data_IF_937123463531
#
_entry.id   IF_937123463531
#
_cell.length_a   1.000
_cell.length_b   1.000
_cell.length_c   1.000
_cell.angle_alpha   90.00
_cell.angle_beta   90.00
_cell.angle_gamma   90.00
#
_symmetry.space_group_name_H-M   'P 1'
#
loop_
_entity.id
_entity.type
_entity.pdbx_description
1 polymer ?
#
# COMPACT_ATOMS: atom_id res chain seq x y z
N UNK A 1 17.26 1.64 -0.38
CA UNK A 1 16.12 2.26 -0.51
C UNK A 1 16.17 2.97 0.84
N UNK A 2 15.37 1.80 1.87
CA UNK A 2 15.61 1.97 3.21
C UNK A 2 16.62 2.95 4.07
N UNK A 3 18.09 2.57 3.37
CA UNK A 3 18.77 3.54 4.32
C UNK A 3 19.00 4.82 3.90
N UNK A 4 18.29 5.25 2.80
CA UNK A 4 18.59 6.56 2.54
C UNK A 4 17.41 7.79 3.25
N UNK A 5 16.00 6.67 3.21
CA UNK A 5 15.10 7.73 4.17
C UNK A 5 15.34 7.23 5.45
N UNK A 6 16.22 6.07 6.24
CA UNK A 6 16.46 6.43 7.59
C UNK A 6 17.92 7.47 7.86
N UNK A 7 18.24 7.67 6.52
CA UNK A 7 19.20 9.07 6.88
C UNK A 7 18.55 10.47 6.98
N UNK A 8 17.59 10.57 5.53
CA UNK A 8 16.59 11.87 5.79
C UNK A 8 15.75 11.79 7.27
N UNK A 9 15.25 10.93 7.74
CA UNK A 9 14.55 10.95 9.01
C UNK A 9 15.06 11.43 10.00
N UNK A 10 16.70 10.81 10.35
CA UNK A 10 17.49 11.66 11.02
C UNK A 10 17.77 12.98 10.91
N UNK A 11 17.32 13.46 10.29
CA UNK A 11 18.00 15.13 9.94
C UNK A 11 17.12 15.79 9.91
N UNK A 12 15.86 15.74 9.84
CA UNK A 12 14.85 16.57 9.46
C UNK A 12 14.36 16.56 11.05
N UNK A 13 14.32 18.23 11.21
CA UNK A 13 13.99 18.88 12.65
C UNK A 13 12.33 19.09 12.83
N UNK A 14 11.69 18.83 11.83
CA UNK A 14 10.34 18.97 11.77
C UNK A 14 9.78 18.21 11.26
N UNK A 15 8.47 17.65 11.49
CA UNK A 15 7.38 16.67 11.04
C UNK A 15 6.98 16.04 9.78
N UNK A 16 8.06 15.28 9.58
CA UNK A 16 8.12 14.65 8.11
C UNK A 16 6.32 13.64 7.96
N UNK A 17 6.24 13.53 6.98
CA UNK A 17 5.06 12.91 6.16
C UNK A 17 5.38 11.73 5.01
N UNK A 18 5.46 10.86 5.61
CA UNK A 18 5.79 10.31 3.54
C UNK A 18 4.33 9.73 3.02
N UNK A 19 4.96 9.97 1.32
CA UNK A 19 3.06 9.59 1.15
C UNK A 19 3.34 8.56 -0.23
N UNK A 20 2.92 7.87 -0.16
CA UNK A 20 3.59 6.16 -1.00
C UNK A 20 1.92 6.17 -1.71
N UNK A 21 2.42 6.58 -3.05
CA UNK A 21 1.06 6.85 -4.20
C UNK A 21 1.46 5.40 -4.81
N UNK A 22 0.49 4.64 -5.25
CA UNK A 22 -0.02 3.12 -5.70
C UNK A 22 -1.34 2.98 -5.56
N UNK A 23 -1.67 2.44 -6.86
CA UNK A 23 -2.90 1.70 -7.03
C UNK A 23 -2.84 0.02 -6.28
N UNK A 24 -3.38 -0.35 -6.36
CA UNK A 24 -3.27 -2.08 -5.65
C UNK A 24 -3.81 -2.84 -7.26
N UNK A 25 -4.33 -3.91 -7.15
CA UNK A 25 -4.28 -5.02 -8.45
C UNK A 25 -5.14 -4.34 -9.70
N UNK A 26 -4.49 -4.50 -11.06
CA UNK A 26 -5.16 -4.12 -12.22
C UNK A 26 -5.31 -5.39 -13.14
N UNK A 27 -6.18 -5.04 -13.90
CA UNK A 27 -7.03 -5.90 -15.08
C UNK A 27 -7.43 -7.46 -15.09
N UNK A 28 -7.75 -7.37 -13.73
CA UNK A 28 -8.68 -8.55 -13.02
C UNK A 28 -10.67 -8.24 -13.53
N UNK A 29 -10.74 -9.42 -13.38
CA UNK A 29 -12.28 -9.10 -12.91
C UNK A 29 -12.54 -8.98 -11.56
N UNK A 30 -13.88 -8.73 -11.21
CA UNK A 30 -14.16 -7.63 -9.64
C UNK A 30 -13.90 -8.81 -8.86
N UNK A 31 -14.07 -9.73 -8.89
CA UNK A 31 -14.14 -10.80 -8.02
C UNK A 31 -12.86 -11.35 -7.18
N UNK A 32 -11.92 -11.29 -8.47
CA UNK A 32 -10.83 -11.99 -8.50
C UNK A 32 -9.94 -10.23 -7.67
N UNK A 33 -10.19 -9.01 -8.07
CA UNK A 33 -9.84 -8.55 -7.67
C UNK A 33 -9.53 -7.92 -6.27
N UNK A 34 -10.60 -7.85 -5.65
CA UNK A 34 -11.05 -8.27 -4.51
C UNK A 34 -10.28 -9.12 -3.29
N UNK A 35 -10.42 -10.12 -3.85
CA UNK A 35 -9.62 -11.25 -3.02
C UNK A 35 -7.91 -10.45 -2.82
N UNK A 36 -7.29 -10.10 -4.58
CA UNK A 36 -5.99 -10.15 -4.24
C UNK A 36 -5.80 -8.54 -3.75
N UNK A 37 -6.93 -7.46 -3.53
CA UNK A 37 -6.84 -6.31 -2.58
C UNK A 37 -7.27 -6.49 -0.88
N UNK A 38 -7.73 -7.84 -0.69
CA UNK A 38 -7.87 -8.24 0.18
C UNK A 38 -6.19 -8.10 1.17
N UNK A 39 -5.86 -9.23 -0.15
CA UNK A 39 -4.59 -10.06 0.53
C UNK A 39 -3.37 -8.75 0.40
N UNK A 40 -3.27 -7.68 0.15
CA UNK A 40 -2.64 -6.69 -0.37
C UNK A 40 -3.05 -6.04 0.56
N UNK A 41 -3.91 -5.67 1.61
CA UNK A 41 -4.26 -4.94 2.52
C UNK A 41 -3.93 -5.47 4.01
N UNK A 42 -4.13 -7.14 3.99
CA UNK A 42 -3.97 -7.72 5.00
C UNK A 42 -2.14 -7.88 5.25
N UNK A 43 -1.63 -7.92 4.64
CA UNK A 43 0.30 -7.95 4.22
C UNK A 43 0.46 -6.45 4.80
N UNK A 44 -0.31 -5.20 4.13
CA UNK A 44 0.04 -4.08 5.13
C UNK A 44 -0.16 -3.71 6.00
N UNK A 45 -1.44 -4.29 6.71
CA UNK A 45 -1.74 -3.98 8.05
C UNK A 45 -0.92 -4.65 8.78
N UNK A 46 -0.42 -6.05 8.48
CA UNK A 46 0.42 -6.95 9.52
C UNK A 46 1.67 -6.86 9.06
N UNK A 47 2.48 -5.63 8.52
CA UNK A 47 3.47 -5.41 8.20
C UNK A 47 4.30 -6.46 7.51
N UNK A 48 3.94 -7.25 6.90
CA UNK A 48 4.30 -8.67 5.88
C UNK A 48 5.00 -7.88 4.63
N UNK A 49 6.28 -7.42 4.50
CA UNK A 49 6.40 -6.56 3.49
C UNK A 49 7.03 -7.17 2.79
N UNK A 50 7.66 -8.45 2.45
CA UNK A 50 7.98 -9.71 2.12
C UNK A 50 7.24 -10.60 0.88
N UNK A 51 5.76 -10.30 1.73
CA UNK A 51 4.87 -10.94 0.64
C UNK A 51 4.11 -9.76 -0.59
N UNK A 52 4.57 -8.80 -0.04
CA UNK A 52 4.27 -7.75 -0.85
C UNK A 52 4.60 -7.89 -2.46
N UNK A 53 4.54 -8.48 -3.86
CA UNK A 53 4.68 -8.41 -4.89
C UNK A 53 3.75 -7.42 -5.87
N UNK A 54 4.48 -7.20 -7.29
CA UNK A 54 4.23 -6.69 -8.20
C UNK A 54 2.94 -7.11 -8.43
N UNK A 55 2.20 -8.33 -8.30
CA UNK A 55 0.81 -8.92 -8.84
C UNK A 55 -0.30 -8.07 -7.28
N UNK A 56 0.25 -7.42 -6.74
CA UNK A 56 -0.73 -6.72 -5.52
C UNK A 56 -0.87 -5.60 -5.18
N UNK A 57 0.57 -4.70 -5.78
CA UNK A 57 0.45 -3.07 -5.88
C UNK A 57 1.88 -2.67 -6.90
N UNK A 58 0.62 -1.78 -7.75
CA UNK A 58 2.20 -1.42 -8.49
C UNK A 58 3.40 -0.39 -8.14
N UNK A 59 3.07 0.03 -6.85
CA UNK A 59 4.16 0.60 -5.90
C UNK A 59 4.61 -0.34 -5.14
N UNK A 60 4.26 -1.89 -5.25
CA UNK A 60 4.96 -2.53 -4.05
C UNK A 60 5.97 -2.52 -3.34
N UNK A 61 7.40 -2.08 -4.62
CA UNK A 61 8.82 -1.59 -3.80
C UNK A 61 8.65 -0.43 -2.67
N UNK A 62 7.74 0.91 -3.01
CA UNK A 62 7.66 1.67 -2.21
C UNK A 62 7.04 1.54 -0.62
N UNK A 63 6.22 0.68 -0.87
CA UNK A 63 5.10 -0.14 0.32
C UNK A 63 6.14 -0.75 0.88
N UNK A 64 6.42 -1.76 0.77
CA UNK A 64 7.33 -3.02 1.58
C UNK A 64 8.69 -2.39 1.56
N UNK A 65 9.21 -1.45 1.29
CA UNK A 65 10.41 -0.13 2.08
C UNK A 65 10.15 0.50 2.76
N UNK A 66 9.00 1.26 2.89
CA UNK A 66 8.01 2.00 4.05
C UNK A 66 8.05 0.90 4.76
N UNK A 67 7.43 -0.14 4.83
CA UNK A 67 7.05 -0.98 5.90
C UNK A 67 8.47 -1.96 6.55
N UNK A 68 9.32 -2.22 5.70
CA UNK A 68 10.58 -2.88 6.21
C UNK A 68 11.55 -1.79 7.16
N UNK A 69 10.93 -0.14 7.13
CA UNK A 69 11.98 0.87 8.11
C UNK A 69 11.41 0.96 9.36
N UNK A 70 12.45 1.79 10.39
CA UNK A 70 11.73 1.57 11.41
C UNK A 70 10.46 2.48 11.70
N UNK A 71 10.18 3.86 11.17
CA UNK A 71 8.87 4.39 10.81
C UNK A 71 8.00 3.92 9.91
N UNK A 72 7.92 2.98 9.19
CA UNK A 72 6.48 1.75 9.32
C UNK A 72 6.37 0.69 10.27
N UNK A 73 7.65 -0.21 10.96
CA UNK A 73 7.25 -0.92 12.32
C UNK A 73 6.95 -0.50 13.38
N UNK A 74 7.30 0.69 13.53
CA UNK A 74 6.77 1.40 14.75
C UNK A 74 5.59 1.73 14.84
N UNK A 75 4.43 1.95 13.61
CA UNK A 75 3.51 2.67 14.11
C UNK A 75 2.28 1.91 13.77
N UNK A 76 1.19 2.13 14.04
CA UNK A 76 -0.57 1.81 14.17
C UNK A 76 -0.96 2.21 12.57
N UNK A 77 -1.60 1.10 11.88
CA UNK A 77 -2.15 0.96 10.57
C UNK A 77 -3.47 1.16 11.16
N UNK A 78 -4.03 2.24 9.94
CA UNK A 78 -5.29 2.11 10.06
C UNK A 78 -5.91 2.55 8.38
N UNK A 79 -6.80 1.36 8.34
CA UNK A 79 -7.74 1.53 7.14
C UNK A 79 -8.50 2.43 6.51
N UNK A 80 -8.34 3.37 5.84
CA UNK A 80 -9.15 4.65 5.90
C UNK A 80 -10.44 3.99 4.78
N UNK A 81 -9.77 3.53 3.72
CA UNK A 81 -10.52 3.18 2.42
C UNK A 81 -10.26 2.40 1.77
N UNK A 82 -11.36 1.52 0.93
CA UNK A 82 -11.23 0.32 0.16
C UNK A 82 -12.15 0.59 -0.99
N UNK A 83 -11.61 0.19 -2.18
CA UNK A 83 -12.41 0.68 -3.44
C UNK A 83 -12.02 -0.04 -4.77
N UNK A 84 -12.62 -0.20 -5.65
CA UNK A 84 -12.76 -0.32 -7.11
C UNK A 84 -12.92 0.83 -7.79
N UNK A 85 -12.84 0.33 -9.33
CA UNK A 85 -13.04 1.35 -10.38
C UNK A 85 -14.15 0.72 -10.92
N UNK A 86 -14.85 -0.51 -10.60
CA UNK A 86 -16.43 -0.70 -11.03
C UNK A 86 -17.19 0.05 -10.65
N UNK A 87 -17.73 0.34 -9.13
CA UNK A 87 -18.48 1.78 -9.10
C UNK A 87 -18.54 3.14 -9.44
N UNK A 88 -17.17 3.40 -10.71
CA UNK A 88 -17.35 4.38 -11.40
C UNK A 88 -17.93 3.74 -12.53
N UNK A 89 -16.75 2.61 -13.69
CA UNK A 89 -17.00 2.40 -14.89
C UNK A 89 -18.11 1.21 -15.17
N UNK A 90 -18.63 0.53 -14.01
CA UNK A 90 -19.41 -0.44 -14.35
C UNK A 90 -19.15 -1.86 -14.87
N UNK A 91 -17.69 -1.47 -15.65
CA UNK A 91 -16.91 -2.65 -15.67
C UNK A 91 -16.50 -3.70 -14.88
N UNK A 92 -16.74 -4.66 -14.53
CA UNK A 92 -16.40 -6.07 -13.67
C UNK A 92 -15.45 -7.10 -14.30
N UNK A 93 -15.26 -6.79 -15.68
CA UNK A 93 -13.90 -7.64 -16.38
C UNK A 93 -12.68 -6.88 -16.15
N UNK A 94 -12.27 -5.91 -15.81
CA UNK A 94 -11.26 -5.37 -15.36
C UNK A 94 -11.27 -4.11 -14.82
N UNK A 95 -11.02 -4.28 -13.34
CA UNK A 95 -11.14 -3.20 -12.63
C UNK A 95 -9.61 -2.80 -12.38
N UNK A 96 -9.65 -1.45 -11.37
CA UNK A 96 -8.02 -1.13 -11.12
C UNK A 96 -8.79 -0.99 -9.67
N UNK A 97 -8.14 -1.92 -8.29
CA UNK A 97 -8.11 -1.27 -7.12
C UNK A 97 -7.64 -0.11 -6.46
N UNK A 98 -7.90 -0.13 -5.01
CA UNK A 98 -7.68 1.32 -4.63
C UNK A 98 -7.78 1.07 -3.06
N UNK A 99 -6.57 1.42 -2.49
CA UNK A 99 -6.66 1.72 -0.59
C UNK A 99 -5.97 2.53 -0.29
N UNK A 100 -6.51 3.08 0.92
CA UNK A 100 -5.41 4.43 1.54
C UNK A 100 -5.51 4.02 3.15
N UNK A 101 -4.35 4.25 3.49
CA UNK A 101 -3.99 3.93 4.92
C UNK A 101 -3.52 4.99 5.49
N UNK A 102 -3.38 5.22 6.88
CA UNK A 102 -2.47 5.89 7.76
C UNK A 102 -1.88 5.56 8.69
N UNK A 103 -0.85 5.91 8.95
CA UNK A 103 0.52 5.55 9.78
C UNK A 103 0.71 6.34 10.82
N UNK A 104 0.65 6.07 12.19
CA UNK A 104 0.71 6.92 13.50
C UNK A 104 1.03 6.21 14.87
#
# INVERSE_FOLDING_TARGET
MAAVIDHIVSKVQEKLLFVLSSDLIHFHNQDMAQKLDAQAARLIETGQFNGLGPGLACGHLAIAGFLALTAGQGTRVLRLAMADSFAVTQDAKRVVGYGAWAFF
#
